data_IF_386501752760
#
_entry.id   IF_386501752760
#
_cell.length_a   1.000
_cell.length_b   1.000
_cell.length_c   1.000
_cell.angle_alpha   90.00
_cell.angle_beta   90.00
_cell.angle_gamma   90.00
#
_symmetry.space_group_name_H-M   'P 1'
#
loop_
_entity.id
_entity.type
_entity.pdbx_description
1 polymer ?
#
# COMPACT_ATOMS: atom_id res chain seq x y z
N UNK A 1 18.92 -69.33 46.08
CA UNK A 1 20.60 -68.72 46.55
C UNK A 1 21.00 -68.82 45.47
N UNK A 2 22.05 -67.87 44.55
CA UNK A 2 22.81 -67.92 43.59
C UNK A 2 22.55 -67.07 42.51
N UNK A 3 22.88 -65.52 42.48
CA UNK A 3 24.06 -65.45 41.27
C UNK A 3 23.42 -64.17 40.13
N UNK A 4 23.50 -63.08 39.84
CA UNK A 4 24.50 -62.09 39.46
C UNK A 4 23.89 -62.60 37.99
N UNK A 5 24.60 -60.94 37.33
CA UNK A 5 24.67 -60.65 36.19
C UNK A 5 23.94 -60.67 34.73
N UNK A 6 24.11 -59.28 34.34
CA UNK A 6 24.18 -58.92 32.92
C UNK A 6 23.42 -59.00 31.39
N UNK A 7 23.71 -58.34 31.08
CA UNK A 7 23.21 -58.07 29.49
C UNK A 7 22.17 -57.81 28.53
N UNK A 8 21.71 -56.82 28.14
CA UNK A 8 21.06 -56.69 27.22
C UNK A 8 20.52 -57.57 25.95
N UNK A 9 19.58 -57.17 25.36
CA UNK A 9 18.90 -56.16 24.21
C UNK A 9 17.18 -55.82 24.01
N UNK A 10 17.32 -55.09 23.47
CA UNK A 10 16.71 -54.06 22.89
C UNK A 10 15.85 -54.94 22.00
N UNK A 11 14.20 -54.12 22.80
CA UNK A 11 13.24 -54.07 21.48
C UNK A 11 12.16 -53.20 21.86
N UNK A 12 11.66 -51.99 20.97
CA UNK A 12 10.12 -51.73 21.32
C UNK A 12 9.82 -51.82 21.95
N UNK A 13 8.49 -51.11 22.61
CA UNK A 13 7.24 -50.89 22.85
C UNK A 13 6.39 -49.28 23.01
N UNK A 14 5.95 -49.14 22.13
CA UNK A 14 5.03 -47.72 22.16
C UNK A 14 4.49 -47.35 23.42
N UNK A 15 4.56 -45.79 23.10
CA UNK A 15 3.80 -45.16 24.32
C UNK A 15 2.78 -43.93 23.18
N UNK A 16 2.19 -43.75 23.06
CA UNK A 16 1.53 -42.27 22.84
C UNK A 16 1.70 -41.07 23.49
N UNK A 17 1.92 -39.99 22.69
CA UNK A 17 1.80 -38.66 23.43
C UNK A 17 1.52 -38.09 22.36
N UNK A 18 -0.03 -37.96 22.09
CA UNK A 18 -0.50 -36.92 21.35
C UNK A 18 -0.14 -35.46 22.01
N UNK A 19 0.68 -34.71 21.47
CA UNK A 19 0.66 -33.32 21.81
C UNK A 19 0.26 -32.64 21.14
N UNK A 20 -1.12 -32.52 21.52
CA UNK A 20 -2.23 -31.41 20.78
C UNK A 20 -1.58 -30.16 20.18
N UNK A 21 -1.25 -29.74 19.19
CA UNK A 21 -0.35 -28.86 18.78
C UNK A 21 -1.90 -27.62 19.08
N UNK A 22 -1.89 -26.77 20.04
CA UNK A 22 -2.63 -26.04 20.03
C UNK A 22 -2.64 -24.60 19.15
N UNK A 23 -3.64 -24.15 18.47
CA UNK A 23 -3.47 -23.76 17.62
C UNK A 23 -3.96 -21.94 18.49
N UNK A 24 -2.53 -21.81 18.94
CA UNK A 24 -3.20 -20.48 19.08
C UNK A 24 -2.86 -19.40 17.98
N UNK A 25 -4.43 -19.48 17.31
CA UNK A 25 -4.89 -18.45 16.52
C UNK A 25 -4.19 -16.92 17.05
N UNK A 26 -2.97 -16.39 16.92
CA UNK A 26 -2.99 -14.93 16.78
C UNK A 26 -3.71 -14.48 15.74
N UNK A 27 -5.21 -14.17 16.63
CA UNK A 27 -5.92 -13.27 15.83
C UNK A 27 -5.11 -11.70 14.99
N UNK A 28 -4.49 -11.98 13.85
CA UNK A 28 -3.97 -10.55 13.63
C UNK A 28 -4.72 -9.13 13.62
N UNK A 29 -4.24 -8.65 14.19
CA UNK A 29 -5.24 -7.19 14.89
C UNK A 29 -5.01 -6.89 13.49
N UNK A 30 -6.24 -6.17 12.57
CA UNK A 30 -5.99 -5.34 11.66
C UNK A 30 -5.59 -4.30 11.88
N UNK A 31 -4.33 -3.50 11.10
CA UNK A 31 -4.01 -2.27 11.38
C UNK A 31 -5.58 -1.21 11.69
N UNK A 32 -5.42 -0.82 12.63
CA UNK A 32 -6.61 0.11 12.92
C UNK A 32 -6.86 1.34 11.79
N UNK A 33 -7.73 1.53 11.33
CA UNK A 33 -8.24 2.70 10.08
C UNK A 33 -7.74 4.01 10.79
N UNK A 34 -7.87 4.61 9.95
CA UNK A 34 -7.89 6.50 10.46
C UNK A 34 -9.06 7.03 10.48
N UNK A 35 -9.44 7.10 12.33
CA UNK A 35 -10.68 7.49 12.49
C UNK A 35 -11.23 6.51 13.26
N UNK A 36 -11.36 4.84 12.69
CA UNK A 36 -11.50 4.03 13.70
C UNK A 36 -10.91 3.56 14.94
N UNK A 37 -11.58 4.27 15.97
CA UNK A 37 -10.68 4.02 17.52
C UNK A 37 -11.27 2.85 18.20
N UNK A 38 -12.22 2.26 17.92
CA UNK A 38 -12.79 0.90 18.75
C UNK A 38 -12.06 -0.63 18.18
N UNK A 39 -11.71 -0.30 16.54
CA UNK A 39 -11.02 -0.99 15.66
C UNK A 39 -11.91 -2.15 15.33
N UNK A 40 -13.51 -1.48 15.21
CA UNK A 40 -14.74 -2.29 14.56
C UNK A 40 -14.40 -2.32 13.07
N UNK A 41 -13.59 -1.57 12.16
CA UNK A 41 -13.49 -1.33 10.77
C UNK A 41 -14.59 -0.66 10.34
N UNK A 42 -15.50 0.57 11.44
CA UNK A 42 -16.39 1.41 10.71
C UNK A 42 -16.17 3.03 11.71
N UNK A 43 -16.24 4.17 10.70
CA UNK A 43 -16.40 5.21 11.34
C UNK A 43 -17.72 5.72 11.90
N UNK A 44 -18.09 5.66 13.43
CA UNK A 44 -19.08 5.69 13.62
C UNK A 44 -19.29 6.36 15.00
N UNK A 45 -20.47 7.16 15.16
CA UNK A 45 -20.60 8.26 16.72
C UNK A 45 -19.96 8.01 17.66
N UNK A 46 -19.58 6.24 17.60
CA UNK A 46 -18.56 5.72 18.79
C UNK A 46 -16.99 6.06 18.98
N UNK A 47 -16.67 6.19 17.75
CA UNK A 47 -15.60 7.16 17.67
C UNK A 47 -15.24 8.08 18.10
N UNK A 48 -16.01 9.17 17.68
CA UNK A 48 -16.34 10.38 18.05
C UNK A 48 -16.50 10.16 19.66
N UNK A 49 -17.02 9.60 20.50
CA UNK A 49 -17.03 9.24 21.52
C UNK A 49 -15.72 9.23 22.39
N UNK A 50 -15.15 8.20 21.77
CA UNK A 50 -13.90 7.92 22.07
C UNK A 50 -12.64 9.11 22.24
N UNK A 51 -12.56 9.75 20.86
CA UNK A 51 -11.71 11.15 20.86
C UNK A 51 -11.94 12.00 21.25
N UNK A 52 -13.47 12.34 21.98
CA UNK A 52 -13.61 13.34 22.66
C UNK A 52 -13.60 13.22 24.42
N UNK A 53 -13.63 11.93 24.40
CA UNK A 53 -13.37 11.85 26.33
C UNK A 53 -11.57 11.89 26.12
N UNK A 54 -10.92 11.26 25.10
CA UNK A 54 -9.38 11.46 25.11
C UNK A 54 -9.38 12.89 25.30
N UNK A 55 -10.01 13.62 24.43
CA UNK A 55 -9.35 15.38 24.62
C UNK A 55 -10.17 15.53 25.79
N UNK A 56 -10.86 15.82 26.47
CA UNK A 56 -11.34 15.94 27.49
C UNK A 56 -10.49 15.40 29.19
N UNK A 57 -9.82 14.68 28.86
CA UNK A 57 -8.64 13.90 29.89
C UNK A 57 -9.31 12.87 30.90
N UNK A 58 -10.66 12.26 30.14
CA UNK A 58 -11.55 11.53 30.64
C UNK A 58 -10.77 10.01 30.82
N UNK A 59 -9.89 9.78 29.17
CA UNK A 59 -9.59 8.47 29.15
C UNK A 59 -8.23 8.86 27.94
N UNK A 60 -6.95 7.76 28.21
CA UNK A 60 -6.16 7.38 27.26
C UNK A 60 -6.15 6.76 26.40
N UNK A 61 -5.80 6.97 25.32
CA UNK A 61 -5.67 6.34 24.00
C UNK A 61 -4.56 4.81 23.90
N UNK A 62 -4.58 4.25 23.34
CA UNK A 62 -3.37 3.39 22.95
C UNK A 62 -2.55 4.07 21.39
N UNK A 63 -1.49 3.28 21.46
CA UNK A 63 -0.57 3.88 20.82
C UNK A 63 -1.59 3.85 19.36
N UNK A 64 -1.93 2.64 18.99
CA UNK A 64 -2.63 2.36 17.73
C UNK A 64 -3.81 3.61 17.57
N UNK A 65 -4.81 3.63 18.63
CA UNK A 65 -5.38 4.41 18.54
C UNK A 65 -5.07 6.02 18.53
N UNK A 66 -4.28 6.38 19.01
CA UNK A 66 -3.52 7.62 18.71
C UNK A 66 -3.11 7.89 17.34
N UNK A 67 -2.61 7.39 16.45
CA UNK A 67 -2.69 6.94 15.41
C UNK A 67 -3.77 6.86 14.44
N UNK A 68 -4.95 6.51 15.00
CA UNK A 68 -6.05 6.56 14.54
C UNK A 68 -7.05 7.77 14.39
N UNK A 69 -6.90 8.49 15.78
CA UNK A 69 -6.98 9.56 16.01
C UNK A 69 -6.75 10.52 15.27
N UNK A 70 -5.10 11.08 15.04
CA UNK A 70 -4.82 11.64 14.16
C UNK A 70 -5.28 11.77 12.46
N UNK A 71 -6.46 12.01 12.54
CA UNK A 71 -7.33 12.41 11.44
C UNK A 71 -7.01 13.10 10.40
N UNK A 72 -6.48 14.70 11.12
CA UNK A 72 -6.02 16.05 10.06
C UNK A 72 -4.31 15.62 9.51
N UNK A 73 -3.84 14.92 10.91
CA UNK A 73 -2.25 14.13 10.88
C UNK A 73 -1.48 15.84 10.69
N UNK A 74 -2.15 16.42 11.45
CA UNK A 74 -0.97 17.31 11.86
C UNK A 74 0.06 17.04 13.07
N UNK A 75 -0.09 15.71 13.96
CA UNK A 75 0.79 14.88 14.71
C UNK A 75 0.57 15.53 16.14
N UNK A 76 -0.93 16.25 16.27
CA UNK A 76 -1.27 16.62 17.38
C UNK A 76 -2.43 16.01 17.61
N UNK A 77 -3.18 15.55 18.52
CA UNK A 77 -4.41 15.32 18.93
C UNK A 77 -5.57 16.27 19.29
N UNK A 78 -6.44 17.14 18.38
CA UNK A 78 -6.95 18.07 19.15
C UNK A 78 -8.33 18.51 18.72
N UNK A 79 -8.93 19.39 18.64
CA UNK A 79 -10.74 19.49 18.25
C UNK A 79 -10.65 19.40 16.51
N UNK A 80 -9.57 19.88 16.01
CA UNK A 80 -9.70 19.71 14.42
C UNK A 80 -9.63 18.42 14.05
N UNK A 81 -8.85 17.13 14.88
CA UNK A 81 -9.43 15.85 14.59
C UNK A 81 -10.70 15.71 14.69
N UNK A 82 -11.48 16.07 15.68
CA UNK A 82 -12.63 15.67 15.70
C UNK A 82 -13.49 16.37 14.99
N UNK A 83 -13.37 17.55 14.58
CA UNK A 83 -13.84 18.42 13.59
C UNK A 83 -13.98 17.34 12.27
N UNK A 84 -12.95 16.81 11.48
CA UNK A 84 -12.40 16.37 10.50
C UNK A 84 -13.40 14.55 10.86
N UNK A 85 -13.25 13.63 11.44
CA UNK A 85 -13.68 12.72 12.56
C UNK A 85 -15.48 12.69 12.04
N UNK A 86 -15.97 13.68 12.61
CA UNK A 86 -17.44 14.26 12.35
C UNK A 86 -17.85 14.54 11.45
N UNK A 87 -17.24 15.62 10.44
CA UNK A 87 -17.22 15.09 8.68
C UNK A 87 -17.23 14.02 8.08
N UNK A 88 -16.51 13.18 8.33
CA UNK A 88 -16.49 11.89 7.80
C UNK A 88 -17.49 11.14 8.20
N UNK A 89 -17.58 10.77 9.33
CA UNK A 89 -19.05 10.29 10.10
C UNK A 89 -20.43 10.62 9.67
N UNK A 90 -20.50 12.10 9.56
CA UNK A 90 -21.87 12.74 8.76
C UNK A 90 -21.85 12.41 7.29
N UNK A 91 -20.86 12.69 6.33
CA UNK A 91 -20.76 12.33 5.29
C UNK A 91 -20.98 10.66 5.13
N UNK A 92 -20.39 9.55 5.82
CA UNK A 92 -20.98 8.06 6.14
C UNK A 92 -22.19 7.72 6.01
N UNK A 93 -22.58 8.93 7.24
CA UNK A 93 -24.13 9.00 7.99
C UNK A 93 -25.17 9.01 6.52
N UNK A 94 -24.51 10.53 5.74
CA UNK A 94 -25.34 10.87 4.91
C UNK A 94 -25.35 10.28 3.47
N UNK A 95 -24.87 9.14 3.62
CA UNK A 95 -24.88 7.97 2.37
C UNK A 95 -26.00 7.38 2.47
N UNK A 96 -27.02 7.69 1.39
CA UNK A 96 -28.37 7.27 1.75
C UNK A 96 -28.74 5.69 1.93
N UNK A 97 -28.84 5.11 2.85
CA UNK A 97 -29.79 4.02 3.28
C UNK A 97 -30.98 3.67 2.38
N UNK A 98 -31.07 3.92 0.96
CA UNK A 98 -31.85 4.34 0.17
C UNK A 98 -30.90 4.62 -1.38
N UNK A 99 -31.44 3.17 -2.22
CA UNK A 99 -30.82 3.27 -3.77
C UNK A 99 -29.85 4.26 -4.38
N UNK A 100 -28.61 4.03 -4.23
CA UNK A 100 -27.24 4.94 -4.43
C UNK A 100 -27.70 5.21 -6.09
N UNK A 101 -27.77 6.47 -6.48
CA UNK A 101 -28.09 6.80 -7.66
C UNK A 101 -26.21 7.40 -8.02
N UNK A 102 -26.53 7.06 -9.44
CA UNK A 102 -25.02 7.22 -10.42
C UNK A 102 -25.33 8.32 -10.88
N UNK A 103 -25.42 9.55 -10.40
CA UNK A 103 -25.22 11.30 -11.01
C UNK A 103 -24.15 11.89 -10.54
N UNK A 104 -22.99 11.19 -10.10
CA UNK A 104 -21.82 11.91 -9.44
C UNK A 104 -20.40 11.13 -9.65
N UNK A 105 -19.33 11.86 -10.44
CA UNK A 105 -18.31 11.26 -10.51
C UNK A 105 -17.62 10.66 -9.62
N UNK A 106 -18.21 10.57 -8.59
CA UNK A 106 -17.90 9.53 -7.14
C UNK A 106 -19.04 8.42 -7.18
N UNK A 107 -19.55 8.10 -7.83
CA UNK A 107 -20.62 7.38 -7.75
C UNK A 107 -20.10 5.96 -8.70
N UNK A 108 -20.49 4.86 -8.44
CA UNK A 108 -20.09 3.60 -9.76
C UNK A 108 -21.01 2.07 -9.58
N UNK A 109 -20.71 1.71 -10.27
CA UNK A 109 -21.16 0.18 -10.13
C UNK A 109 -20.11 -0.45 -10.25
N UNK A 110 -20.04 -2.31 -9.49
CA UNK A 110 -19.49 -3.01 -9.38
C UNK A 110 -20.21 -4.52 -9.90
N UNK A 111 -19.67 -5.30 -10.72
CA UNK A 111 -20.05 -5.84 -11.38
C UNK A 111 -19.44 -7.58 -11.44
N UNK A 112 -20.06 -8.19 -11.33
CA UNK A 112 -18.96 -9.26 -11.93
C UNK A 112 -18.83 -9.76 -13.24
N UNK A 113 -17.07 -9.92 -13.58
CA UNK A 113 -16.36 -9.40 -14.76
C UNK A 113 -17.26 -10.60 -15.85
N UNK A 114 -17.58 -11.33 -15.75
CA UNK A 114 -17.57 -12.71 -16.74
C UNK A 114 -19.66 -12.71 -16.87
N UNK A 115 -20.20 -12.67 -15.36
CA UNK A 115 -21.71 -12.82 -15.82
C UNK A 115 -22.44 -11.37 -16.02
N UNK A 116 -21.83 -10.31 -15.67
CA UNK A 116 -22.18 -8.89 -16.03
C UNK A 116 -23.31 -8.93 -14.41
N UNK A 117 -23.05 -9.58 -13.62
CA UNK A 117 -24.13 -9.52 -12.45
C UNK A 117 -23.89 -8.40 -11.14
N UNK A 118 -24.74 -7.39 -10.89
CA UNK A 118 -24.11 -6.96 -9.69
C UNK A 118 -23.78 -7.31 -8.81
N UNK A 119 -22.50 -7.13 -7.97
CA UNK A 119 -21.94 -7.55 -6.79
C UNK A 119 -21.82 -6.52 -5.56
N UNK A 120 -22.67 -7.08 -4.68
CA UNK A 120 -23.16 -6.76 -3.40
C UNK A 120 -22.65 -6.41 -2.25
N UNK A 121 -21.94 -5.62 -1.67
CA UNK A 121 -21.01 -5.85 -0.52
C UNK A 121 -19.75 -6.15 -0.62
N UNK A 122 -19.30 -5.28 -1.70
CA UNK A 122 -18.00 -5.39 -2.35
C UNK A 122 -17.36 -3.59 -1.83
N UNK A 123 -16.36 -3.73 -0.89
CA UNK A 123 -15.55 -2.77 0.07
C UNK A 123 -14.80 -2.29 -1.23
N UNK A 124 -15.26 -0.88 -1.65
CA UNK A 124 -14.22 0.51 -2.41
C UNK A 124 -13.99 1.12 -1.72
N UNK A 125 -12.71 1.59 -1.80
CA UNK A 125 -11.76 2.33 -1.09
C UNK A 125 -11.07 2.66 -1.51
N UNK A 126 -10.42 3.91 -0.87
CA UNK A 126 -8.95 5.06 -1.73
C UNK A 126 -8.28 4.84 -0.26
N UNK A 127 -7.47 3.97 -0.19
CA UNK A 127 -6.91 3.93 0.92
C UNK A 127 -5.98 4.58 1.05
N UNK A 128 -5.16 5.39 0.38
CA UNK A 128 -4.44 6.71 0.86
C UNK A 128 -5.28 8.31 1.35
N UNK A 129 -6.37 7.94 1.25
CA UNK A 129 -7.24 8.82 1.52
C UNK A 129 -8.47 8.59 2.60
N UNK A 130 -8.11 7.48 3.30
CA UNK A 130 -8.56 6.66 4.68
C UNK A 130 -10.38 6.54 4.18
N UNK A 131 -10.62 6.43 2.92
CA UNK A 131 -11.86 6.36 2.45
C UNK A 131 -12.53 5.15 2.56
N UNK A 132 -13.35 4.60 2.62
CA UNK A 132 -14.09 3.17 2.54
C UNK A 132 -15.70 3.24 2.51
N UNK A 133 -16.08 2.43 1.46
CA UNK A 133 -17.59 2.32 1.48
C UNK A 133 -18.04 0.86 0.33
N UNK A 134 -19.09 0.32 1.15
CA UNK A 134 -19.52 -0.78 0.21
C UNK A 134 -20.91 -0.64 -0.33
N UNK A 135 -20.70 -1.73 -1.57
CA UNK A 135 -22.06 -1.67 -2.63
C UNK A 135 -23.25 -2.14 -2.19
N UNK A 136 -24.48 -1.23 -2.90
CA UNK A 136 -26.01 -2.46 -2.25
C UNK A 136 -26.05 -3.15 -2.89
N UNK A 137 -27.04 -4.35 -2.89
CA UNK A 137 -27.30 -5.17 -3.45
C UNK A 137 -27.51 -5.17 -4.86
N UNK A 138 -27.67 -3.67 -5.84
CA UNK A 138 -27.19 -3.64 -6.93
C UNK A 138 -26.17 -2.92 -7.41
N UNK A 139 -25.22 -3.56 -6.56
CA UNK A 139 -24.08 -3.46 -6.76
C UNK A 139 -23.42 -2.03 -7.10
N UNK A 140 -23.86 -0.78 -6.86
CA UNK A 140 -23.90 0.35 -6.69
C UNK A 140 -23.18 1.00 -5.25
N UNK A 141 -22.03 2.01 -5.96
CA UNK A 141 -21.45 2.66 -4.84
C UNK A 141 -21.46 4.32 -4.72
N UNK A 142 -20.84 4.91 -4.02
CA UNK A 142 -20.57 6.65 -3.79
C UNK A 142 -19.25 6.44 -2.72
N UNK A 143 -18.99 7.27 -2.94
CA UNK A 143 -17.45 7.47 -2.21
C UNK A 143 -17.63 9.27 -1.51
N UNK A 144 -17.34 9.63 -0.20
CA UNK A 144 -17.41 10.70 -0.42
C UNK A 144 -16.52 12.22 -1.36
N UNK A 145 -17.05 12.69 -1.96
CA UNK A 145 -16.20 14.01 -2.49
C UNK A 145 -15.76 15.61 -2.00
N UNK A 146 -14.91 16.36 -2.12
CA UNK A 146 -14.28 15.77 -3.43
C UNK A 146 -12.99 14.44 -2.85
N UNK A 147 -12.85 13.49 -4.17
CA UNK A 147 -11.86 12.68 -3.54
C UNK A 147 -10.15 13.89 -4.35
N UNK A 148 -8.97 13.31 -3.35
CA UNK A 148 -7.75 13.61 -4.10
C UNK A 148 -7.38 13.18 -5.29
N UNK A 149 -6.58 14.52 -6.60
CA UNK A 149 -6.09 13.48 -7.80
C UNK A 149 -5.43 12.52 -7.31
N UNK A 150 -4.94 11.88 -8.53
CA UNK A 150 -3.90 10.48 -8.63
C UNK A 150 -3.55 9.10 -7.96
N UNK A 151 -5.10 8.90 -7.25
CA UNK A 151 -4.61 8.09 -6.26
C UNK A 151 -5.28 6.80 -6.67
N UNK A 152 -4.83 5.95 -5.68
CA UNK A 152 -5.27 4.34 -6.19
C UNK A 152 -6.45 3.90 -5.61
N UNK A 153 -8.07 3.55 -6.06
CA UNK A 153 -8.93 3.18 -5.63
C UNK A 153 -8.74 1.51 -5.97
N UNK A 154 -9.33 0.91 -4.67
CA UNK A 154 -9.50 -0.35 -4.86
C UNK A 154 -10.86 -0.98 -4.42
N UNK A 155 -11.14 -2.20 -5.19
CA UNK A 155 -12.65 -2.85 -4.69
C UNK A 155 -11.98 -4.41 -4.29
N UNK A 156 -12.48 -4.95 -3.35
CA UNK A 156 -12.64 -6.28 -2.85
C UNK A 156 -14.18 -6.52 -2.28
N UNK A 157 -13.53 -7.75 -2.87
CA UNK A 157 -14.74 -8.92 -2.28
C UNK A 157 -14.71 -10.11 -2.25
N UNK A 158 -14.73 -10.82 -1.12
CA UNK A 158 -14.54 -12.67 -0.73
C UNK A 158 -14.49 -13.37 -2.46
N UNK A 159 -13.44 -14.32 -2.31
CA UNK A 159 -13.77 -15.45 -3.84
C UNK A 159 -13.46 -14.56 -5.13
N UNK A 160 -13.24 -13.24 -5.38
CA UNK A 160 -12.57 -12.46 -5.75
C UNK A 160 -11.40 -11.95 -6.60
N UNK A 161 -10.76 -11.52 -7.23
CA UNK A 161 -9.48 -11.40 -7.45
C UNK A 161 -9.42 -9.60 -6.90
N UNK A 162 -8.48 -9.23 -6.12
CA UNK A 162 -8.48 -7.59 -5.55
C UNK A 162 -8.84 -6.79 -7.16
N UNK A 163 -9.63 -5.89 -6.76
CA UNK A 163 -9.58 -4.87 -8.31
C UNK A 163 -8.35 -3.36 -7.60
N UNK A 164 -7.66 -2.84 -8.92
CA UNK A 164 -7.01 -1.71 -8.51
C UNK A 164 -7.68 -0.76 -9.98
N UNK A 165 -7.53 0.35 -9.79
CA UNK A 165 -7.66 1.38 -11.16
C UNK A 165 -6.97 2.93 -10.12
N UNK A 166 -5.93 3.66 -11.19
CA UNK A 166 -6.11 5.51 -10.67
C UNK A 166 -6.99 5.58 -11.30
N UNK A 167 -6.65 6.78 -10.10
CA UNK A 167 -8.26 8.06 -10.22
C UNK A 167 -7.71 9.02 -11.34
N UNK A 168 -6.18 9.02 -11.58
CA UNK A 168 -5.56 10.53 -12.40
C UNK A 168 -5.97 10.00 -13.78
N UNK A 169 -6.14 9.02 -14.03
CA UNK A 169 -6.27 8.17 -15.80
C UNK A 169 -7.98 8.99 -16.49
N UNK A 170 -8.16 9.60 -16.36
CA UNK A 170 -9.33 10.63 -16.95
C UNK A 170 -10.70 10.41 -16.63
N UNK A 171 -10.66 9.71 -15.12
CA UNK A 171 -11.91 10.09 -14.17
C UNK A 171 -11.99 11.38 -13.55
N UNK A 172 -11.06 12.08 -13.36
CA UNK A 172 -11.03 13.69 -12.65
C UNK A 172 -12.05 14.63 -13.75
N UNK A 173 -12.59 13.58 -14.17
CA UNK A 173 -13.89 14.85 -15.30
C UNK A 173 -14.90 14.77 -15.18
N UNK A 174 -15.92 14.36 -14.20
CA UNK A 174 -17.40 15.15 -14.09
C UNK A 174 -18.30 14.16 -14.45
N UNK A 175 -18.31 13.23 -15.31
CA UNK A 175 -19.46 12.71 -16.05
C UNK A 175 -20.19 11.62 -16.07
N UNK A 176 -19.15 10.62 -15.76
CA UNK A 176 -19.18 8.78 -16.10
C UNK A 176 -19.15 7.95 -14.82
N UNK A 177 -20.27 7.49 -14.28
CA UNK A 177 -20.54 6.70 -12.68
C UNK A 177 -19.23 5.85 -13.34
N UNK A 178 -18.60 5.18 -12.33
CA UNK A 178 -17.44 4.34 -12.21
C UNK A 178 -17.97 2.71 -12.87
N UNK A 179 -16.99 2.21 -13.59
CA UNK A 179 -17.27 0.69 -13.50
C UNK A 179 -16.45 -0.39 -13.64
N UNK A 180 -16.59 -0.71 -12.28
CA UNK A 180 -15.50 -1.71 -11.74
C UNK A 180 -16.09 -3.30 -12.51
N UNK A 181 -15.00 -4.03 -12.64
CA UNK A 181 -15.57 -5.27 -13.26
C UNK A 181 -14.12 -6.06 -12.08
N UNK A 182 -15.12 -7.15 -10.91
CA UNK A 182 -13.99 -7.93 -10.04
C UNK A 182 -13.97 -9.38 -11.23
N UNK A 183 -12.97 -10.11 -11.07
CA UNK A 183 -12.89 -11.64 -11.84
C UNK A 183 -12.96 -12.55 -10.51
N UNK A 184 -13.63 -13.76 -10.90
CA UNK A 184 -13.41 -14.75 -9.51
C UNK A 184 -11.95 -15.31 -9.72
N UNK A 185 -11.43 -15.45 -8.42
CA UNK A 185 -10.33 -15.93 -7.93
C UNK A 185 -10.32 -17.38 -8.32
N UNK A 186 -9.17 -18.11 -9.17
CA UNK A 186 -8.92 -18.97 -9.24
C UNK A 186 -8.00 -19.30 -8.53
N UNK A 187 -7.67 -19.91 -7.66
CA UNK A 187 -6.50 -20.49 -6.71
C UNK A 187 -5.50 -21.51 -7.39
N UNK A 188 -5.77 -21.76 -8.56
CA UNK A 188 -5.18 -23.10 -9.58
C UNK A 188 -4.45 -22.14 -10.63
N UNK A 189 -4.91 -20.69 -10.94
CA UNK A 189 -4.49 -20.36 -11.82
C UNK A 189 -3.75 -18.65 -11.58
N UNK A 190 -4.34 -18.19 -10.71
CA UNK A 190 -3.89 -16.97 -10.03
C UNK A 190 -3.38 -17.29 -8.78
N UNK A 191 -2.08 -16.61 -8.27
CA UNK A 191 -1.76 -16.28 -7.08
C UNK A 191 -1.65 -15.01 -6.61
N UNK A 192 -1.80 -14.40 -5.09
CA UNK A 192 -2.27 -13.48 -4.85
C UNK A 192 -1.13 -13.45 -4.16
N UNK A 193 -0.10 -12.15 -4.41
CA UNK A 193 1.59 -11.98 -3.86
C UNK A 193 0.90 -10.84 -2.77
N UNK A 194 0.02 -9.86 -2.88
CA UNK A 194 0.01 -8.85 -2.10
C UNK A 194 -1.44 -8.11 -2.93
N UNK A 195 -2.38 -8.04 -1.61
CA UNK A 195 -3.76 -7.47 -2.09
C UNK A 195 -3.73 -5.94 -1.29
N UNK A 196 -3.28 -5.71 -0.72
CA UNK A 196 -3.23 -4.29 -0.37
C UNK A 196 -2.40 -3.41 -1.13
N UNK A 197 -2.61 -2.04 -0.95
CA UNK A 197 -2.17 -0.76 -1.42
C UNK A 197 -0.36 -0.78 -0.68
N UNK A 198 0.34 -0.74 -1.58
CA UNK A 198 1.68 -0.60 -0.74
C UNK A 198 2.62 0.57 -1.18
N UNK A 199 3.27 1.82 -0.26
CA UNK A 199 3.75 2.82 -0.83
C UNK A 199 5.10 2.06 -0.50
N UNK A 200 6.07 2.13 -1.58
CA UNK A 200 7.60 1.90 -1.52
C UNK A 200 8.51 3.56 -1.87
N UNK A 201 9.44 3.66 -1.30
CA UNK A 201 10.06 4.99 -1.67
C UNK A 201 11.38 4.82 -0.15
N UNK A 202 11.77 5.99 0.03
CA UNK A 202 12.59 6.75 0.95
C UNK A 202 11.57 7.75 1.85
N UNK A 203 10.41 8.16 1.39
CA UNK A 203 9.71 9.00 1.94
C UNK A 203 10.51 10.76 1.57
N UNK A 204 11.05 11.02 1.05
CA UNK A 204 11.78 11.97 0.36
C UNK A 204 11.51 12.20 -0.98
N UNK A 205 10.57 13.19 -1.27
CA UNK A 205 9.89 13.16 -2.41
C UNK A 205 9.53 15.11 -2.19
N UNK A 206 10.02 15.59 -3.98
CA UNK A 206 9.48 17.05 -4.22
C UNK A 206 7.68 17.04 -4.07
N UNK A 207 7.03 18.25 -3.76
CA UNK A 207 5.78 18.27 -4.11
C UNK A 207 5.48 18.42 -5.92
N UNK A 208 6.39 18.21 -6.72
CA UNK A 208 6.35 18.00 -7.65
C UNK A 208 6.70 16.56 -8.68
N UNK A 209 6.96 15.88 -7.67
CA UNK A 209 7.06 14.46 -7.97
C UNK A 209 5.63 14.15 -7.94
N UNK A 210 4.99 13.30 -8.75
CA UNK A 210 3.87 12.15 -9.65
C UNK A 210 3.10 11.75 -7.92
N UNK A 211 1.95 12.50 -7.94
CA UNK A 211 1.23 11.67 -6.39
C UNK A 211 1.79 12.22 -5.32
N UNK A 212 2.95 13.19 -5.61
CA UNK A 212 3.81 14.09 -4.20
C UNK A 212 2.60 14.68 -3.14
N UNK A 213 1.10 14.78 -3.28
CA UNK A 213 0.14 15.68 -2.67
C UNK A 213 -0.21 14.33 -1.82
N UNK A 214 -0.35 12.82 -1.82
CA UNK A 214 -0.93 11.64 -1.52
C UNK A 214 -0.24 10.96 -0.39
N UNK A 215 0.99 10.95 -0.28
CA UNK A 215 1.76 10.05 0.46
C UNK A 215 1.46 10.08 2.14
N UNK A 216 0.46 9.65 2.75
CA UNK A 216 0.08 9.68 4.36
C UNK A 216 0.40 8.81 4.75
N UNK A 217 1.09 7.26 4.39
CA UNK A 217 2.08 6.37 5.43
C UNK A 217 2.88 6.31 4.79
N UNK A 218 3.82 5.70 5.61
CA UNK A 218 5.45 5.93 5.32
C UNK A 218 5.02 4.57 4.36
N UNK A 219 6.60 4.78 3.41
CA UNK A 219 6.98 3.60 2.38
C UNK A 219 7.33 2.54 3.18
N UNK A 220 7.22 0.95 2.82
CA UNK A 220 7.98 0.48 3.49
C UNK A 220 9.29 -0.58 2.83
N UNK A 221 9.85 0.91 2.68
CA UNK A 221 11.33 1.03 2.18
C UNK A 221 11.45 0.94 0.64
N UNK A 222 12.17 0.91 0.34
CA UNK A 222 12.61 1.53 -1.28
C UNK A 222 12.38 -0.44 -2.30
N UNK A 223 12.10 -1.18 -1.77
CA UNK A 223 11.58 -2.54 -2.43
C UNK A 223 10.37 -3.63 -1.80
N UNK A 224 10.12 -4.06 -2.43
CA UNK A 224 9.17 -5.18 -1.61
C UNK A 224 9.11 -6.68 -2.67
N UNK A 225 10.06 -7.44 -1.71
CA UNK A 225 9.47 -8.85 -1.75
C UNK A 225 8.96 -9.87 -1.21
N UNK A 226 7.99 -11.01 -2.16
CA UNK A 226 7.08 -11.96 -2.36
C UNK A 226 7.89 -12.88 -2.42
N UNK A 227 6.99 -14.15 -2.03
CA UNK A 227 7.54 -15.43 -2.41
C UNK A 227 6.36 -16.30 -2.85
N UNK A 228 6.70 -17.50 -3.22
CA UNK A 228 5.27 -17.44 -3.90
C UNK A 228 6.49 -19.30 -4.36
N UNK A 229 5.51 -20.27 -4.20
CA UNK A 229 5.70 -22.16 -4.81
C UNK A 229 5.36 -22.31 -5.95
N UNK A 230 6.00 -23.39 -6.66
CA UNK A 230 5.66 -23.89 -7.70
C UNK A 230 5.47 -25.65 -7.78
N UNK A 231 5.01 -25.95 -7.81
CA UNK A 231 5.37 -27.64 -7.69
C UNK A 231 5.10 -27.98 -9.28
N UNK A 232 4.84 -27.40 -9.57
CA UNK A 232 5.49 -27.74 -11.57
C UNK A 232 5.71 -26.33 -12.09
N UNK A 233 6.79 -26.60 -12.87
CA UNK A 233 7.19 -25.48 -13.77
C UNK A 233 6.30 -25.45 -14.93
N UNK A 234 5.54 -24.23 -15.43
CA UNK A 234 4.72 -24.02 -15.80
C UNK A 234 5.10 -24.09 -17.55
N UNK A 235 4.49 -24.23 -18.34
CA UNK A 235 4.32 -24.43 -19.67
C UNK A 235 4.60 -23.52 -21.10
N UNK A 236 4.29 -22.04 -20.23
CA UNK A 236 4.70 -20.58 -20.77
C UNK A 236 4.91 -19.89 -19.30
N UNK A 237 5.78 -18.91 -20.24
CA UNK A 237 6.11 -17.93 -18.93
C UNK A 237 5.03 -17.53 -18.36
N UNK A 238 4.63 -17.28 -16.82
CA UNK A 238 3.53 -16.81 -16.03
C UNK A 238 3.51 -15.32 -16.22
N UNK A 239 2.53 -14.60 -15.58
CA UNK A 239 2.70 -13.12 -15.69
C UNK A 239 2.00 -12.48 -14.60
N UNK A 240 3.30 -12.06 -14.02
CA UNK A 240 3.44 -10.64 -12.61
C UNK A 240 2.44 -9.73 -13.43
N UNK A 241 1.38 -9.41 -12.65
CA UNK A 241 0.35 -8.50 -12.58
C UNK A 241 0.30 -7.71 -11.41
N UNK A 242 0.78 -6.14 -11.96
CA UNK A 242 0.53 -4.85 -10.67
C UNK A 242 -0.62 -4.88 -11.11
N UNK A 243 -2.09 -4.63 -10.27
CA UNK A 243 -3.25 -3.66 -10.87
C UNK A 243 -3.01 -2.55 -10.99
N UNK A 244 -2.28 -1.75 -10.06
CA UNK A 244 -2.32 -0.33 -10.05
C UNK A 244 -0.27 0.14 -10.18
N UNK A 245 -0.12 1.08 -11.03
CA UNK A 245 1.26 1.47 -10.20
C UNK A 245 1.20 3.22 -10.42
N UNK A 246 1.65 3.78 -9.49
CA UNK A 246 1.34 5.40 -9.64
C UNK A 246 2.94 5.92 -8.96
N UNK A 247 3.18 7.11 -9.12
CA UNK A 247 4.05 7.94 -8.56
C UNK A 247 5.46 7.81 -9.42
N UNK A 248 6.14 7.29 -10.57
CA UNK A 248 7.16 7.29 -11.26
C UNK A 248 7.54 8.69 -11.47
N UNK A 249 8.47 8.99 -11.19
CA UNK A 249 9.22 10.59 -11.87
C UNK A 249 10.41 9.87 -12.43
N UNK A 250 10.02 8.88 -13.38
CA UNK A 250 11.04 8.71 -14.76
C UNK A 250 10.85 10.23 -16.04
N UNK A 251 11.97 10.11 -16.30
CA UNK A 251 12.07 10.89 -17.87
C UNK A 251 10.71 10.13 -18.71
N UNK A 252 10.78 8.84 -18.90
CA UNK A 252 9.43 8.74 -19.51
C UNK A 252 7.75 9.19 -18.73
N UNK A 253 7.83 9.11 -17.54
CA UNK A 253 6.70 9.17 -17.10
C UNK A 253 6.51 10.70 -17.09
N UNK A 254 7.45 11.72 -16.97
CA UNK A 254 7.36 13.27 -17.41
C UNK A 254 7.16 13.77 -18.81
N UNK A 255 7.31 12.88 -19.45
CA UNK A 255 6.99 12.45 -21.49
C UNK A 255 5.53 12.05 -21.57
N UNK A 256 5.18 11.70 -20.52
CA UNK A 256 3.99 11.11 -20.70
C UNK A 256 2.67 11.78 -20.37
N UNK A 257 3.59 13.00 -19.02
CA UNK A 257 2.20 14.26 -18.19
C UNK A 257 2.12 13.54 -16.72
N UNK A 258 2.42 11.85 -16.72
CA UNK A 258 2.37 11.63 -14.90
C UNK A 258 2.99 12.16 -13.97
N UNK A 259 4.46 13.04 -14.10
CA UNK A 259 5.46 13.53 -13.61
C UNK A 259 5.58 15.31 -13.77
N UNK A 260 6.01 15.80 -12.65
CA UNK A 260 6.01 17.58 -13.27
C UNK A 260 7.52 17.74 -13.15
N UNK A 261 8.57 16.71 -12.70
CA UNK A 261 9.82 17.10 -12.58
C UNK A 261 10.69 17.42 -13.95
N UNK A 262 11.06 18.34 -14.24
CA UNK A 262 11.76 18.48 -15.42
C UNK A 262 13.23 17.73 -15.62
N UNK A 263 12.61 16.67 -16.47
CA UNK A 263 14.04 16.30 -16.74
C UNK A 263 14.53 15.18 -16.27
N UNK A 264 13.79 14.42 -15.33
CA UNK A 264 13.53 13.72 -14.28
C UNK A 264 14.63 12.33 -15.05
N UNK A 265 15.84 12.35 -14.03
CA UNK A 265 16.76 11.69 -13.40
C UNK A 265 16.65 10.87 -12.99
N UNK A 266 15.48 10.40 -12.51
CA UNK A 266 14.88 9.15 -11.95
C UNK A 266 15.35 7.41 -12.46
N UNK A 267 15.94 6.88 -12.36
CA UNK A 267 15.87 5.29 -12.71
C UNK A 267 14.49 4.61 -12.68
N UNK A 268 14.08 3.83 -13.92
CA UNK A 268 13.41 3.04 -13.77
C UNK A 268 13.17 2.29 -12.15
N UNK A 269 11.65 1.69 -11.98
CA UNK A 269 11.40 0.73 -11.01
C UNK A 269 11.61 -0.37 -11.78
N UNK A 270 12.39 -1.48 -10.85
CA UNK A 270 13.10 -2.90 -11.55
C UNK A 270 12.39 -3.83 -11.00
N UNK A 271 11.79 -5.04 -11.79
CA UNK A 271 11.55 -6.25 -11.38
C UNK A 271 12.18 -7.32 -11.63
N UNK A 272 12.78 -8.00 -10.37
CA UNK A 272 13.30 -9.23 -10.05
C UNK A 272 12.94 -10.15 -10.08
N UNK A 273 13.08 -11.16 -10.78
CA UNK A 273 13.14 -12.57 -9.99
C UNK A 273 13.97 -13.92 -9.55
N UNK A 274 13.84 -14.10 -8.61
CA UNK A 274 14.95 -14.94 -8.04
C UNK A 274 16.42 -13.96 -7.86
N UNK A 275 16.42 -13.01 -7.67
CA UNK A 275 17.51 -12.44 -7.78
C UNK A 275 17.98 -11.27 -8.93
N UNK A 276 17.34 -11.94 -10.08
CA UNK A 276 17.84 -11.63 -11.80
C UNK A 276 16.58 -10.79 -12.11
N UNK A 277 17.35 -9.43 -12.29
CA UNK A 277 16.26 -8.37 -13.13
C UNK A 277 16.06 -9.23 -14.04
N UNK A 278 14.50 -9.07 -14.14
CA UNK A 278 13.55 -9.31 -15.80
C UNK A 278 13.08 -8.08 -16.63
N UNK A 279 12.53 -6.93 -15.86
CA UNK A 279 12.31 -5.95 -16.64
C UNK A 279 12.22 -4.76 -15.74
N UNK A 280 12.24 -3.77 -16.64
CA UNK A 280 11.88 -1.78 -16.04
C UNK A 280 10.91 -1.38 -16.22
N UNK A 281 10.17 -0.51 -15.40
CA UNK A 281 8.97 0.02 -15.55
C UNK A 281 9.09 1.16 -15.65
N UNK A 282 8.99 1.95 -16.57
CA UNK A 282 9.21 3.39 -16.70
C UNK A 282 8.00 3.81 -16.87
N UNK A 283 6.47 3.20 -16.88
CA UNK A 283 5.52 4.19 -16.54
C UNK A 283 4.55 3.74 -15.97
N UNK A 284 4.02 4.48 -15.15
CA UNK A 284 2.67 3.85 -14.07
C UNK A 284 1.46 3.89 -14.97
N UNK A 285 1.02 2.80 -14.16
CA UNK A 285 -0.36 2.36 -14.71
C UNK A 285 -1.44 1.51 -14.68
N UNK A 286 -2.26 1.35 -14.93
CA UNK A 286 -3.39 0.09 -14.53
C UNK A 286 -2.92 -1.34 -15.14
N UNK A 287 -3.06 -1.97 -14.64
CA UNK A 287 -2.70 -4.03 -15.29
C UNK A 287 -2.09 -4.04 -16.25
N UNK A 288 -0.51 -3.37 -15.48
CA UNK A 288 0.67 -3.91 -15.85
C UNK A 288 1.31 -5.44 -15.88
N UNK A 289 1.77 -5.73 -17.08
CA UNK A 289 1.77 -7.32 -17.39
C UNK A 289 3.04 -7.58 -17.44
N UNK A 290 3.70 -8.35 -16.80
CA UNK A 290 5.61 -8.65 -17.19
C UNK A 290 5.16 -9.96 -17.15
N UNK A 291 5.65 -10.63 -18.50
CA UNK A 291 6.07 -11.60 -18.43
C UNK A 291 7.11 -12.30 -17.31
N UNK A 292 7.24 -13.19 -17.28
CA UNK A 292 8.32 -14.00 -16.16
C UNK A 292 9.64 -15.17 -16.35
N UNK A 293 10.66 -14.89 -17.25
CA UNK A 293 11.00 -15.98 -17.70
C UNK A 293 11.08 -17.38 -17.26
N UNK A 294 11.06 -18.27 -18.15
CA UNK A 294 11.05 -19.27 -17.81
C UNK A 294 12.21 -20.18 -17.22
N UNK A 295 13.50 -19.57 -17.66
CA UNK A 295 15.01 -19.81 -17.17
C UNK A 295 15.41 -18.91 -15.96
N UNK A 296 14.74 -18.46 -15.29
CA UNK A 296 14.90 -17.99 -14.25
C UNK A 296 14.20 -18.31 -12.66
N UNK A 297 12.82 -18.97 -13.11
CA UNK A 297 12.38 -19.84 -12.47
C UNK A 297 12.61 -20.81 -11.85
N UNK A 298 12.36 -21.72 -10.71
CA UNK A 298 12.81 -23.51 -9.90
C UNK A 298 11.16 -23.88 -9.24
N UNK A 299 11.36 -25.18 -9.37
CA UNK A 299 10.71 -25.67 -8.75
C UNK A 299 11.09 -25.40 -7.36
N UNK A 300 9.25 -25.44 -6.56
CA UNK A 300 9.73 -24.87 -4.97
C UNK A 300 9.84 -23.63 -4.97
N UNK A 301 10.30 -23.07 -4.32
CA UNK A 301 10.50 -21.36 -3.63
C UNK A 301 11.19 -20.59 -4.84
N UNK A 302 10.34 -19.44 -5.44
CA UNK A 302 10.63 -18.21 -5.56
C UNK A 302 10.03 -17.01 -5.48
N UNK A 303 10.87 -16.18 -6.05
CA UNK A 303 11.04 -14.66 -5.13
C UNK A 303 10.26 -13.71 -6.17
N UNK A 304 10.14 -12.94 -6.41
CA UNK A 304 9.73 -11.45 -7.04
C UNK A 304 9.96 -10.53 -5.91
N UNK A 305 10.72 -9.18 -6.68
CA UNK A 305 11.40 -8.29 -5.73
C UNK A 305 10.77 -7.04 -6.88
N UNK A 306 10.02 -5.96 -6.83
CA UNK A 306 9.89 -4.91 -6.39
C UNK A 306 10.53 -4.09 -6.60
N UNK A 307 11.37 -3.11 -7.09
CA UNK A 307 12.67 -1.95 -6.69
C UNK A 307 12.49 -0.73 -7.36
N UNK A 308 12.19 0.34 -6.10
CA UNK A 308 11.92 2.08 -6.75
C UNK A 308 12.88 1.93 -7.62
N UNK A 309 12.49 3.33 -8.71
CA UNK A 309 14.16 3.79 -9.10
C UNK A 309 15.23 5.11 -7.80
N UNK A 310 16.02 4.95 -8.35
CA UNK A 310 16.81 6.08 -7.86
C UNK A 310 17.84 6.81 -8.63
N UNK A 311 17.53 8.18 -7.91
CA UNK A 311 19.11 8.80 -8.70
C UNK A 311 20.05 9.33 -7.65
N UNK A 312 21.46 9.92 -8.54
CA UNK A 312 22.26 10.31 -7.69
C UNK A 312 21.96 12.01 -7.60
N UNK A 313 22.30 12.69 -6.69
CA UNK A 313 22.44 13.95 -6.50
C UNK A 313 24.12 13.99 -6.39
N UNK A 314 24.53 14.76 -7.15
CA UNK A 314 25.73 14.94 -7.17
C UNK A 314 26.07 16.59 -5.88
N UNK A 315 27.21 16.39 -5.37
CA UNK A 315 27.47 17.71 -4.42
C UNK A 315 27.22 19.03 -5.03
N UNK A 316 27.33 19.20 -5.95
CA UNK A 316 27.59 20.65 -7.05
C UNK A 316 26.55 21.49 -7.55
N UNK A 317 25.38 20.94 -7.17
CA UNK A 317 24.18 21.50 -7.44
C UNK A 317 23.59 21.89 -6.38
N UNK A 318 24.20 22.07 -4.76
CA UNK A 318 22.98 22.69 -3.84
C UNK A 318 23.64 24.26 -3.69
N UNK A 319 23.62 25.14 -4.49
CA UNK A 319 23.73 26.53 -4.45
C UNK A 319 22.24 27.04 -4.07
N UNK A 320 21.95 26.90 -3.05
CA UNK A 320 21.20 27.39 -2.04
C UNK A 320 20.62 27.43 -0.74
N UNK A 321 21.50 26.91 0.06
CA UNK A 321 21.49 26.79 1.66
C UNK A 321 22.22 28.48 2.17
N UNK A 322 21.12 29.32 3.19
CA UNK A 322 21.56 30.25 3.63
C UNK A 322 22.47 30.07 4.76
N UNK A 323 23.74 30.77 5.02
CA UNK A 323 25.05 30.95 5.20
C UNK A 323 24.60 31.30 6.86
N UNK A 324 24.42 31.36 7.74
CA UNK A 324 24.40 31.75 8.60
C UNK A 324 26.02 32.14 9.47
N UNK A 325 26.71 33.22 9.16
CA UNK A 325 28.09 33.77 9.61
C UNK A 325 27.90 34.48 11.38
N UNK A 326 28.40 33.93 11.91
CA UNK A 326 28.61 33.68 13.39
C UNK A 326 29.86 35.11 13.95
N UNK A 327 29.61 36.33 14.27
CA UNK A 327 30.93 36.95 14.53
C UNK A 327 31.86 36.63 15.60
N UNK A 328 32.78 36.13 15.83
CA UNK A 328 33.54 35.89 17.23
C UNK A 328 34.52 36.88 16.95
N UNK A 329 35.54 36.92 18.35
CA UNK A 329 36.70 37.82 18.40
C UNK A 329 37.81 37.18 17.85
N UNK A 330 38.25 37.19 16.58
CA UNK A 330 38.96 37.02 15.96
C UNK A 330 38.64 36.33 14.48
N UNK A 331 37.59 36.30 14.10
CA UNK A 331 37.14 35.75 12.70
C UNK A 331 35.59 35.40 13.13
N UNK A 332 34.87 35.19 11.72
CA UNK A 332 33.65 34.62 11.72
C UNK A 332 33.80 33.16 11.63
N UNK A 333 32.96 32.46 12.19
CA UNK A 333 32.76 30.96 11.62
C UNK A 333 30.97 31.17 11.15
N UNK A 334 31.10 30.03 10.05
CA UNK A 334 30.43 30.17 8.88
C UNK A 334 29.54 28.66 9.07
N UNK A 335 28.35 28.51 9.50
CA UNK A 335 27.32 27.61 9.62
C UNK A 335 27.03 27.82 8.48
N UNK A 336 26.64 26.62 7.51
CA UNK A 336 25.84 26.14 6.61
C UNK A 336 24.49 25.28 6.86
N UNK A 337 23.87 25.74 6.61
CA UNK A 337 22.03 25.25 7.04
C UNK A 337 21.43 24.64 5.33
N UNK A 338 21.77 23.36 5.38
CA UNK A 338 20.87 22.85 4.58
C UNK A 338 19.46 23.35 4.86
N UNK A 339 18.72 23.12 3.77
CA UNK A 339 17.12 23.11 4.26
C UNK A 339 16.33 21.77 4.40
N UNK A 340 16.22 21.22 5.66
CA UNK A 340 15.19 20.40 6.11
C UNK A 340 16.31 18.80 6.20
N UNK A 341 16.78 18.99 7.58
CA UNK A 341 17.86 17.65 7.49
C UNK A 341 16.91 17.29 9.45
N UNK A 342 16.28 16.30 9.01
CA UNK A 342 16.48 15.27 9.92
C UNK A 342 16.30 13.59 9.53
N UNK A 343 17.62 12.92 9.59
CA UNK A 343 18.45 11.94 9.81
C UNK A 343 18.49 11.42 8.58
N UNK A 344 19.33 11.51 7.57
CA UNK A 344 19.73 10.75 6.17
C UNK A 344 21.47 10.05 6.43
N UNK A 345 21.40 8.30 6.45
CA UNK A 345 22.84 8.02 6.27
C UNK A 345 23.76 8.25 5.12
N UNK A 346 24.96 8.69 5.71
CA UNK A 346 25.82 8.39 4.36
C UNK A 346 26.72 7.22 4.05
N UNK A 347 26.53 7.39 2.92
CA UNK A 347 27.27 6.51 2.26
C UNK A 347 28.05 7.26 0.87
N UNK A 348 29.54 7.56 0.51
CA UNK A 348 30.57 7.88 -0.51
C UNK A 348 30.13 9.11 -0.83
N UNK A 349 29.51 9.77 -0.07
CA UNK A 349 29.37 11.38 -0.34
C UNK A 349 28.61 11.84 -1.66
N UNK A 350 27.93 10.84 -2.24
CA UNK A 350 26.61 11.57 -3.11
C UNK A 350 25.30 10.58 -2.29
N UNK A 351 24.45 12.11 -2.81
CA UNK A 351 22.90 11.73 -2.34
C UNK A 351 22.18 10.76 -3.06
N UNK A 352 21.59 9.66 -2.46
CA UNK A 352 20.64 9.01 -3.09
C UNK A 352 18.90 9.34 -2.66
N UNK A 353 18.40 9.53 -3.95
CA UNK A 353 16.88 9.89 -3.70
C UNK A 353 16.51 8.76 -4.49
N UNK A 354 15.13 8.09 -3.50
CA UNK A 354 14.42 7.29 -3.99
C UNK A 354 13.24 7.65 -4.19
N UNK A 355 12.94 6.65 -5.97
CA UNK A 355 10.68 7.39 -6.07
C UNK A 355 10.39 6.43 -5.18
N UNK A 356 9.47 7.65 -4.93
CA UNK A 356 7.89 7.08 -3.66
C UNK A 356 6.79 6.84 -4.52
N UNK A 357 6.55 5.53 -4.79
CA UNK A 357 5.76 4.99 -6.13
C UNK A 357 4.63 4.16 -4.62
N UNK A 358 3.30 4.49 -5.41
CA UNK A 358 2.29 3.50 -4.40
C UNK A 358 1.77 2.34 -5.58
N UNK A 359 1.72 1.51 -5.53
CA UNK A 359 1.42 0.15 -6.12
C UNK A 359 0.60 -0.70 -4.91
N UNK A 360 -0.54 -0.94 -5.90
CA UNK A 360 -1.51 -2.21 -5.43
C UNK A 360 -1.61 -3.42 -6.64
N UNK A 361 -2.26 -4.46 -5.65
CA UNK A 361 -2.64 -6.13 -6.23
C UNK A 361 -1.27 -6.58 -6.65
N UNK A 362 -0.70 -7.04 -6.42
CA UNK A 362 0.50 -7.79 -7.44
C UNK A 362 -0.38 -9.26 -7.24
N UNK A 363 -0.20 -10.27 -8.42
CA UNK A 363 -0.53 -11.25 -8.60
C UNK A 363 0.09 -12.22 -9.38
N UNK A 364 0.28 -13.37 -9.51
CA UNK A 364 0.75 -14.19 -10.49
C UNK A 364 -0.54 -14.69 -11.14
N UNK A 365 -0.37 -14.72 -12.68
CA UNK A 365 -1.13 -15.63 -13.78
C UNK A 365 -0.37 -16.95 -14.06
N UNK A 366 -0.52 -17.93 -13.49
CA UNK A 366 -0.05 -19.05 -13.66
C UNK A 366 -0.62 -19.49 -15.15
N UNK A 367 0.00 -20.04 -16.41
CA UNK A 367 -0.83 -20.55 -17.48
C UNK A 367 -0.91 -22.16 -17.38
N UNK A 368 -1.42 -22.56 -17.32
CA UNK A 368 -2.35 -24.23 -17.52
C UNK A 368 -1.67 -24.99 -18.32
#
# INVERSE_FOLDING_TARGET
MSRVSCLARSLLLLGSLALGWIDLSSAQAQPFQAGDLDGDGRLTVQDLNLLGAYLRGERELTDDQIRAANVDQDGRITEADWQVLQQRIQAATDAPTGQVQLDSAYSGQVVDRLTGQPLAGVEVAIPGAGISVRTDAQGRFRLPGPLPAEEILVARLENYLPYSQSTGNGQTGGDRPWQLQLERWDPNATLVLEANVIRLGDNQYSPKSAAAGQFLAPAQGVEMTRSFSLDRLPPRPPVLRLGSLIGLDTAAAYRAGQSRIPGANMSPMRVLLNGVEVEQIHLGGDDLRIPLPLEHLRLGLNTVTLRTGKTVIQPGRIAGGSRISIPLLGGSLDIFVPLGTDTIGQDGGAWVDYDDVQLANVTIEIPN
#
